data_IF_465164195054
#
_entry.id   IF_465164195054
#
_cell.length_a   1.000
_cell.length_b   1.000
_cell.length_c   1.000
_cell.angle_alpha   90.00
_cell.angle_beta   90.00
_cell.angle_gamma   90.00
#
_symmetry.space_group_name_H-M   'P 1'
#
loop_
_entity.id
_entity.type
_entity.pdbx_description
1 polymer ?
#
# COMPACT_ATOMS: atom_id res chain seq x y z
N UNK A 1 -32.07 31.16 35.91
CA UNK A 1 -31.31 30.46 35.03
C UNK A 1 -30.36 29.46 35.36
N UNK A 2 -29.99 28.23 35.67
CA UNK A 2 -28.92 27.91 36.43
C UNK A 2 -28.62 26.94 35.36
N UNK A 3 -27.02 27.18 34.72
CA UNK A 3 -26.35 26.80 33.63
C UNK A 3 -26.47 25.07 34.16
N UNK A 4 -26.96 24.38 33.73
CA UNK A 4 -26.45 23.00 34.39
C UNK A 4 -24.71 22.76 33.32
N UNK A 5 -23.62 23.07 34.20
CA UNK A 5 -22.49 22.72 33.07
C UNK A 5 -22.83 20.99 33.44
N UNK A 6 -22.54 20.25 32.36
CA UNK A 6 -22.72 19.32 32.28
C UNK A 6 -20.87 18.67 32.57
N UNK A 7 -20.40 17.67 33.14
CA UNK A 7 -19.16 17.56 33.04
C UNK A 7 -18.76 16.40 31.94
N UNK A 8 -18.42 16.82 30.92
CA UNK A 8 -17.42 16.26 29.99
C UNK A 8 -16.25 15.50 30.95
N UNK A 9 -16.82 13.81 31.19
CA UNK A 9 -15.74 13.01 31.36
C UNK A 9 -15.06 12.09 30.66
N UNK A 10 -14.11 12.82 30.26
CA UNK A 10 -12.64 11.89 29.35
C UNK A 10 -12.72 10.82 29.33
N UNK A 11 -13.28 9.55 29.07
CA UNK A 11 -13.32 8.10 29.12
C UNK A 11 -11.92 8.11 28.10
N UNK A 12 -11.20 7.27 29.38
CA UNK A 12 -9.23 6.51 28.70
C UNK A 12 -9.80 5.49 27.93
N UNK A 13 -9.59 5.95 26.71
CA UNK A 13 -9.59 4.66 25.52
C UNK A 13 -9.47 3.49 25.96
N UNK A 14 -9.56 2.03 25.46
CA UNK A 14 -9.11 0.87 25.76
C UNK A 14 -8.22 0.51 25.26
N UNK A 15 -7.51 -0.27 25.70
CA UNK A 15 -5.98 -0.67 24.91
C UNK A 15 -5.71 -1.66 24.05
N UNK A 16 -7.26 -2.11 23.65
CA UNK A 16 -7.33 -2.66 22.24
C UNK A 16 -7.50 -1.61 21.34
N UNK A 17 -8.14 -0.55 21.59
CA UNK A 17 -8.50 0.44 20.57
C UNK A 17 -7.01 1.53 20.36
N UNK A 18 -6.24 1.22 21.22
CA UNK A 18 -5.38 1.93 21.66
C UNK A 18 -4.06 1.44 20.35
N UNK A 19 -4.04 -0.20 20.63
CA UNK A 19 -3.45 -0.66 19.61
C UNK A 19 -3.55 -0.58 18.12
N UNK A 20 -5.21 -0.95 18.26
CA UNK A 20 -5.74 -0.70 16.64
C UNK A 20 -5.50 0.75 15.67
N UNK A 21 -5.47 2.06 16.53
CA UNK A 21 -5.29 3.18 16.26
C UNK A 21 -3.74 3.20 15.96
N UNK A 22 -2.57 2.56 16.32
CA UNK A 22 -1.30 2.31 15.89
C UNK A 22 -1.18 1.68 14.46
N UNK A 23 -1.85 0.37 14.58
CA UNK A 23 -1.15 -0.45 13.68
C UNK A 23 -2.35 -0.30 12.01
N UNK A 24 -3.67 0.28 12.69
CA UNK A 24 -4.55 0.40 11.37
C UNK A 24 -5.49 1.80 11.67
N UNK A 25 -4.86 2.78 12.29
CA UNK A 25 -5.44 3.83 12.44
C UNK A 25 -6.69 4.02 12.84
N UNK A 26 -7.71 4.91 13.35
CA UNK A 26 -8.99 5.25 13.50
C UNK A 26 -10.22 4.83 12.55
N UNK A 27 -11.00 4.39 13.10
CA UNK A 27 -12.69 4.20 11.94
C UNK A 27 -12.59 5.21 10.84
N UNK A 28 -13.51 4.95 9.71
CA UNK A 28 -13.42 6.25 9.32
C UNK A 28 -14.79 7.26 9.98
N UNK A 29 -15.34 6.80 10.51
CA UNK A 29 -16.59 7.34 11.35
C UNK A 29 -16.28 8.06 12.39
N UNK A 30 -14.81 8.13 13.03
CA UNK A 30 -14.25 8.35 14.40
C UNK A 30 -12.97 9.72 13.86
N UNK A 31 -12.48 9.63 12.07
CA UNK A 31 -11.73 10.80 11.78
C UNK A 31 -11.93 11.87 11.68
N UNK A 32 -11.57 13.21 12.08
CA UNK A 32 -11.87 14.33 11.63
C UNK A 32 -11.20 14.82 10.42
N UNK A 33 -10.19 14.33 9.38
CA UNK A 33 -9.27 14.33 8.33
C UNK A 33 -9.38 13.23 7.50
N UNK A 34 -9.09 13.67 6.44
CA UNK A 34 -9.27 12.28 5.34
C UNK A 34 -7.54 11.58 5.22
N UNK A 35 -8.02 10.49 5.50
CA UNK A 35 -6.44 9.78 5.43
C UNK A 35 -6.65 8.92 4.12
N UNK A 36 -7.41 9.01 3.20
CA UNK A 36 -7.66 8.25 2.53
C UNK A 36 -7.10 7.62 1.04
N UNK A 37 -6.49 9.09 0.77
CA UNK A 37 -6.18 10.01 -0.12
C UNK A 37 -4.15 9.24 0.15
N UNK A 38 -3.92 9.47 1.34
CA UNK A 38 -2.66 9.05 1.50
C UNK A 38 -2.16 7.35 1.62
N UNK A 39 -2.80 6.59 1.92
CA UNK A 39 -2.62 4.89 1.40
C UNK A 39 -2.38 4.75 -0.44
N UNK A 40 -3.67 5.28 -1.05
CA UNK A 40 -3.21 5.09 -2.59
C UNK A 40 -2.14 5.93 -3.22
N UNK A 41 -1.63 7.14 -2.65
CA UNK A 41 -0.55 7.15 -3.00
C UNK A 41 0.71 6.87 -2.63
N UNK A 42 0.85 6.12 -1.41
CA UNK A 42 1.49 5.38 -1.11
C UNK A 42 1.72 4.26 -1.89
N UNK A 43 0.70 3.45 -2.67
CA UNK A 43 0.71 2.28 -3.15
C UNK A 43 1.17 2.54 -4.52
N UNK A 44 0.86 3.97 -4.87
CA UNK A 44 1.40 4.39 -6.42
C UNK A 44 2.88 4.11 -6.36
N UNK A 45 3.54 5.01 -5.20
CA UNK A 45 4.77 5.46 -4.97
C UNK A 45 5.61 4.00 -4.78
N UNK A 46 4.80 2.68 -4.42
CA UNK A 46 5.36 1.36 -3.87
C UNK A 46 5.55 0.56 -5.31
N UNK A 47 4.50 0.91 -6.16
CA UNK A 47 4.11 0.05 -7.61
C UNK A 47 5.15 0.99 -8.68
N UNK A 48 5.83 1.92 -8.33
CA UNK A 48 7.07 2.97 -8.78
C UNK A 48 7.74 1.94 -8.64
N UNK A 49 8.41 2.00 -7.67
CA UNK A 49 9.37 1.53 -6.90
C UNK A 49 10.08 0.15 -7.58
N UNK A 50 8.60 -0.71 -7.19
CA UNK A 50 8.34 -2.10 -7.91
C UNK A 50 8.80 -2.42 -8.75
N UNK A 51 8.21 -1.52 -10.05
CA UNK A 51 8.22 -1.66 -11.75
C UNK A 51 9.47 -1.67 -11.86
N UNK A 52 10.60 -0.53 -11.55
CA UNK A 52 11.78 -0.13 -11.73
C UNK A 52 12.55 -1.01 -10.74
N UNK A 53 12.07 -1.55 -9.92
CA UNK A 53 13.42 -3.32 -9.67
C UNK A 53 13.00 -4.52 -10.37
N UNK A 54 11.95 -4.31 -10.81
CA UNK A 54 10.97 -5.50 -12.33
C UNK A 54 11.83 -5.38 -13.31
N UNK A 55 11.74 -4.16 -13.64
CA UNK A 55 12.91 -4.03 -15.38
C UNK A 55 14.31 -4.56 -14.91
N UNK A 56 14.62 -3.81 -14.40
CA UNK A 56 16.05 -4.09 -13.42
C UNK A 56 16.37 -5.55 -13.47
N UNK A 57 15.32 -6.51 -12.86
CA UNK A 57 15.58 -8.23 -12.90
C UNK A 57 15.66 -8.57 -14.46
N UNK A 58 14.27 -8.04 -14.93
CA UNK A 58 14.08 -8.81 -16.21
C UNK A 58 15.02 -8.79 -17.73
N UNK A 59 16.06 -7.08 -17.58
CA UNK A 59 17.04 -7.14 -18.28
C UNK A 59 18.41 -8.05 -17.61
N UNK A 60 18.43 -8.36 -16.48
CA UNK A 60 19.38 -9.09 -16.01
C UNK A 60 18.98 -10.63 -16.34
N UNK A 61 17.87 -11.55 -16.57
CA UNK A 61 17.04 -12.55 -17.09
C UNK A 61 17.45 -12.35 -18.56
N UNK A 62 17.17 -11.44 -19.71
CA UNK A 62 17.15 -11.43 -20.88
C UNK A 62 19.09 -11.68 -21.10
N UNK A 63 20.26 -11.09 -20.21
CA UNK A 63 21.33 -10.91 -20.24
C UNK A 63 22.30 -12.93 -20.18
N UNK A 64 21.06 -13.15 -19.57
CA UNK A 64 21.48 -14.33 -18.95
C UNK A 64 21.68 -15.48 -19.82
N UNK A 65 20.32 -15.60 -20.51
CA UNK A 65 19.98 -16.38 -21.64
C UNK A 65 20.14 -16.47 -23.13
N UNK A 66 21.13 -14.94 -22.94
CA UNK A 66 21.77 -14.99 -23.97
C UNK A 66 23.36 -15.18 -24.31
N UNK A 67 23.72 -16.14 -23.04
CA UNK A 67 25.09 -16.39 -22.90
C UNK A 67 25.17 -17.80 -22.70
N UNK A 68 24.06 -18.70 -23.16
CA UNK A 68 23.87 -19.88 -22.62
C UNK A 68 24.66 -21.38 -22.58
N UNK A 69 25.54 -21.52 -21.94
CA UNK A 69 25.58 -22.68 -21.29
C UNK A 69 24.99 -22.48 -20.22
N UNK A 70 23.89 -22.83 -19.81
CA UNK A 70 22.94 -22.49 -18.68
C UNK A 70 23.24 -23.86 -17.66
N UNK A 71 23.95 -23.10 -16.64
CA UNK A 71 23.89 -23.21 -15.65
C UNK A 71 23.42 -22.19 -14.78
N UNK A 72 22.46 -22.11 -13.91
CA UNK A 72 22.19 -20.81 -13.42
C UNK A 72 23.14 -21.02 -12.06
N UNK A 73 24.29 -20.10 -12.09
CA UNK A 73 24.94 -20.26 -10.74
C UNK A 73 24.66 -19.29 -10.14
N UNK A 74 23.99 -19.68 -9.05
CA UNK A 74 23.29 -18.79 -7.93
C UNK A 74 24.38 -18.07 -7.08
N UNK A 75 25.92 -18.48 -7.43
CA UNK A 75 26.49 -16.76 -7.27
C UNK A 75 26.72 -15.51 -7.64
N UNK A 76 26.09 -15.66 -8.73
CA UNK A 76 25.71 -14.14 -9.93
C UNK A 76 24.38 -13.18 -8.37
N UNK A 77 23.13 -14.26 -8.38
CA UNK A 77 22.63 -13.62 -7.43
C UNK A 77 22.85 -13.15 -6.27
N UNK A 78 23.96 -14.02 -5.53
CA UNK A 78 24.68 -13.82 -4.80
C UNK A 78 25.73 -12.16 -4.43
N UNK A 79 25.66 -11.76 -5.97
CA UNK A 79 26.45 -10.55 -6.07
C UNK A 79 25.76 -9.46 -5.17
N UNK A 80 26.48 -8.57 -4.83
CA UNK A 80 26.07 -7.53 -3.50
C UNK A 80 24.45 -6.68 -4.84
N UNK A 81 24.76 -6.21 -5.99
CA UNK A 81 23.75 -4.94 -6.53
C UNK A 81 22.80 -5.88 -6.67
N UNK A 82 22.64 -7.20 -6.77
CA UNK A 82 21.43 -7.97 -6.86
C UNK A 82 20.35 -8.11 -5.60
N UNK A 83 21.33 -8.13 -4.71
CA UNK A 83 21.18 -8.26 -3.12
C UNK A 83 20.44 -7.08 -2.96
N UNK A 84 20.33 -5.80 -3.30
CA UNK A 84 20.13 -4.75 -3.22
C UNK A 84 18.72 -4.68 -3.54
N UNK A 85 18.64 -5.42 -5.27
CA UNK A 85 17.46 -4.89 -5.83
C UNK A 85 16.19 -6.23 -5.11
N UNK A 86 16.92 -6.88 -4.64
CA UNK A 86 15.84 -8.06 -4.31
C UNK A 86 15.27 -8.06 -2.83
N UNK A 87 16.76 -7.49 -2.30
CA UNK A 87 15.74 -6.55 -0.71
C UNK A 87 14.53 -5.54 -1.32
N UNK A 88 15.04 -4.21 -1.73
CA UNK A 88 13.98 -3.47 -2.57
C UNK A 88 12.66 -4.18 -2.75
N UNK A 89 12.77 -5.01 -3.49
CA UNK A 89 11.60 -5.89 -3.65
C UNK A 89 10.74 -5.83 -2.87
N UNK A 90 11.37 -7.25 -1.72
CA UNK A 90 10.64 -7.62 -0.90
C UNK A 90 10.31 -6.21 0.26
N UNK A 91 10.73 -5.24 0.10
CA UNK A 91 10.41 -4.16 1.05
C UNK A 91 9.31 -3.51 0.86
N UNK A 92 9.86 -3.39 -0.55
CA UNK A 92 8.43 -2.54 -1.44
C UNK A 92 7.30 -3.80 -1.40
N UNK A 93 7.35 -4.72 -1.42
CA UNK A 93 6.02 -6.01 -1.61
C UNK A 93 5.36 -5.90 -0.31
N UNK A 94 6.46 -5.73 1.04
CA UNK A 94 5.93 -5.69 2.45
C UNK A 94 4.83 -4.16 2.58
N UNK A 95 5.48 -3.13 1.87
CA UNK A 95 4.60 -1.41 2.12
C UNK A 95 2.85 -1.72 1.32
N UNK A 96 3.27 -2.67 0.27
CA UNK A 96 2.18 -2.75 -0.31
C UNK A 96 0.86 -3.59 0.09
N UNK A 97 1.75 -4.60 0.51
CA UNK A 97 0.82 -5.40 1.63
C UNK A 97 -0.06 -4.58 2.74
N UNK A 98 1.22 -4.06 3.64
CA UNK A 98 0.30 -3.24 4.63
C UNK A 98 -0.30 -1.67 3.83
N UNK A 99 -0.34 -1.22 3.16
CA UNK A 99 -1.38 -0.78 2.63
C UNK A 99 -2.29 -1.58 2.08
N UNK A 100 -2.13 -2.56 1.58
CA UNK A 100 -3.68 -3.18 1.35
C UNK A 100 -4.72 -3.65 2.49
N UNK A 101 -3.52 -4.30 3.36
CA UNK A 101 -4.72 -4.09 4.63
C UNK A 101 -5.63 -2.80 4.93
N UNK A 102 -4.90 -2.06 4.88
CA UNK A 102 -5.40 -0.39 5.55
C UNK A 102 -6.36 -0.13 4.37
N UNK A 103 -6.12 -0.10 2.96
CA UNK A 103 -7.47 0.01 2.29
C UNK A 103 -8.27 -0.94 2.10
N UNK A 104 -8.46 -2.48 2.70
CA UNK A 104 -9.51 -3.25 3.39
C UNK A 104 -10.30 -2.63 4.00
N UNK A 105 -9.64 -2.10 5.29
CA UNK A 105 -10.10 -1.81 6.44
C UNK A 105 -11.04 -0.69 6.16
N UNK A 106 -10.55 0.40 5.32
CA UNK A 106 -11.35 1.61 5.09
C UNK A 106 -12.30 1.73 4.06
N UNK A 107 -12.33 0.75 3.09
CA UNK A 107 -13.48 0.26 2.13
C UNK A 107 -14.39 0.17 2.50
N UNK A 108 -14.92 -0.38 3.73
CA UNK A 108 -15.87 -1.40 4.18
C UNK A 108 -17.01 0.00 4.42
N UNK A 109 -17.58 1.36 3.81
CA UNK A 109 -18.50 1.70 4.81
C UNK A 109 -18.40 3.16 3.62
N UNK A 110 -17.48 3.63 2.28
CA UNK A 110 -17.32 5.10 2.39
C UNK A 110 -17.01 5.49 0.67
N UNK A 111 -17.13 4.07 -0.08
CA UNK A 111 -16.42 4.23 -1.80
C UNK A 111 -17.79 4.28 -2.79
N UNK A 112 -18.20 5.16 -3.10
CA UNK A 112 -19.10 4.92 -4.42
C UNK A 112 -18.62 3.78 -5.54
N UNK A 113 -16.76 3.51 -5.70
CA UNK A 113 -16.86 2.60 -6.46
C UNK A 113 -15.68 1.50 -6.15
N UNK A 114 -15.78 1.07 -4.73
CA UNK A 114 -14.80 0.16 -4.09
C UNK A 114 -14.17 -1.02 -4.86
N UNK A 115 -14.88 -1.39 -6.09
CA UNK A 115 -14.14 -2.64 -6.58
C UNK A 115 -12.82 -1.61 -7.08
N UNK A 116 -12.66 -0.25 -7.28
CA UNK A 116 -11.26 -0.05 -8.15
C UNK A 116 -10.49 0.21 -7.13
N UNK A 117 -10.70 0.75 -5.54
CA UNK A 117 -9.34 -0.61 -4.68
C UNK A 117 -9.19 -1.69 -4.42
N UNK A 118 -10.12 -2.75 -4.73
CA UNK A 118 -10.08 -3.79 -4.67
C UNK A 118 -9.02 -3.89 -6.23
N UNK A 119 -9.44 -4.19 -7.09
CA UNK A 119 -8.60 -4.09 -7.85
C UNK A 119 -7.21 -3.35 -7.97
N UNK A 120 -6.86 -2.20 -7.58
CA UNK A 120 -5.65 -2.01 -7.47
C UNK A 120 -4.56 -2.57 -6.24
N UNK A 121 -5.09 -2.94 -5.43
CA UNK A 121 -4.82 -3.77 -4.47
C UNK A 121 -4.20 -5.15 -5.26
N UNK A 122 -5.04 -6.00 -5.42
CA UNK A 122 -4.87 -7.21 -6.30
C UNK A 122 -3.94 -7.36 -6.97
N UNK A 123 -3.64 -6.21 -8.58
CA UNK A 123 -3.19 -5.93 -9.19
C UNK A 123 -1.47 -5.35 -8.61
N UNK A 124 -1.56 -4.72 -7.07
CA UNK A 124 -0.61 -4.64 -6.76
C UNK A 124 0.36 -5.74 -6.18
N UNK A 125 -0.37 -6.52 -5.10
CA UNK A 125 -0.34 -8.12 -5.01
C UNK A 125 0.24 -8.90 -5.63
N UNK A 126 -0.24 -9.04 -6.43
CA UNK A 126 -0.15 -10.13 -7.96
C UNK A 126 1.55 -9.43 -8.83
N UNK A 127 1.82 -8.18 -8.50
CA UNK A 127 3.01 -8.06 -9.39
C UNK A 127 2.88 -7.30 -10.59
N UNK A 128 1.66 -6.87 -10.55
CA UNK A 128 1.08 -6.54 -11.76
C UNK A 128 1.54 -4.57 -11.49
N UNK A 129 2.35 -4.06 -11.46
CA UNK A 129 2.85 -3.13 -10.87
C UNK A 129 2.22 -2.05 -11.87
N UNK A 130 2.26 -1.89 -13.08
CA UNK A 130 1.58 -0.69 -13.83
C UNK A 130 -0.19 -0.91 -13.75
N UNK A 131 -0.76 -1.68 -13.69
CA UNK A 131 -2.31 -2.02 -13.36
C UNK A 131 -2.42 -1.60 -12.14
N UNK A 132 -1.95 -1.97 -11.20
CA UNK A 132 -2.07 -1.96 -9.28
C UNK A 132 -2.12 -0.14 -9.71
N UNK A 133 -0.65 0.45 -10.07
CA UNK A 133 -0.72 1.90 -10.39
C UNK A 133 -1.91 2.81 -10.92
N UNK A 134 -2.32 2.36 -11.80
CA UNK A 134 -3.28 3.45 -12.97
C UNK A 134 -4.08 3.32 -11.75
N UNK A 135 -4.85 2.06 -11.31
CA UNK A 135 -6.13 2.01 -10.42
C UNK A 135 -6.13 2.64 -9.21
N UNK A 136 -4.92 2.68 -8.68
CA UNK A 136 -4.51 3.48 -7.49
C UNK A 136 -4.53 4.69 -7.85
N UNK A 137 -4.21 5.27 -8.73
CA UNK A 137 -4.45 7.03 -9.23
C UNK A 137 -6.06 7.04 -9.45
N UNK A 138 -6.46 5.98 -10.10
CA UNK A 138 -8.06 6.26 -10.46
C UNK A 138 -8.98 6.67 -8.83
N UNK A 139 -8.53 5.81 -8.04
CA UNK A 139 -8.90 5.24 -6.42
C UNK A 139 -8.52 6.84 -5.94
N UNK A 140 -7.43 7.31 -6.26
CA UNK A 140 -6.91 8.24 -5.15
C UNK A 140 -7.81 9.18 -6.16
N UNK A 141 -8.17 10.00 -6.86
CA UNK A 141 -8.73 10.93 -7.50
C UNK A 141 -10.64 11.02 -7.33
N UNK A 142 -11.19 9.53 -7.30
CA UNK A 142 -12.24 9.31 -7.24
C UNK A 142 -12.62 9.42 -5.89
N UNK A 143 -11.60 9.26 -4.77
CA UNK A 143 -11.83 9.54 -3.17
C UNK A 143 -11.35 11.23 -2.90
N UNK A 144 -10.85 11.69 -3.22
CA UNK A 144 -10.80 13.68 -3.48
C UNK A 144 -11.64 13.89 -3.56
N UNK A 145 -12.42 13.84 -4.67
CA UNK A 145 -13.41 14.35 -5.38
C UNK A 145 -14.86 14.32 -4.22
N UNK A 146 -15.24 13.07 -3.28
CA UNK A 146 -16.11 13.00 -2.74
C UNK A 146 -15.95 13.53 -1.29
N UNK A 147 -14.42 13.62 -1.21
CA UNK A 147 -14.57 14.70 0.24
C UNK A 147 -14.08 16.12 0.10
N UNK A 148 -13.92 16.86 -0.58
CA UNK A 148 -14.09 17.97 -0.65
C UNK A 148 -15.67 18.70 -1.09
#
# INVERSE_FOLDING_TARGET
>A
MKKNKSKFTIKKLPWKTKMRYLFLGKYPLERRYLPKVLEYLILVFANTVMLISQILLFFYVIKIDANSKITVDTKILMEYHWRIVLAIIILSYLVIAFMSLHICSILSKTEFNKWIGIVSMLASLLFLSPIGMLFAMVAYVKNEIVFE
#
